data_IF_348312283371
#
_entry.id   IF_348312283371
#
_cell.length_a   1.000
_cell.length_b   1.000
_cell.length_c   1.000
_cell.angle_alpha   90.00
_cell.angle_beta   90.00
_cell.angle_gamma   90.00
#
_symmetry.space_group_name_H-M   'P 1'
#
loop_
_entity.id
_entity.type
_entity.pdbx_description
1 polymer ?
#
# COMPACT_ATOMS: atom_id res chain seq x y z
N UNK A 1 56.38 23.19 -19.97
CA UNK A 1 56.68 23.64 -18.45
C UNK A 1 55.88 22.25 -17.34
N UNK A 2 56.30 21.57 -16.68
CA UNK A 2 55.44 20.41 -16.23
C UNK A 2 55.14 19.98 -14.63
N UNK A 3 54.10 19.27 -15.89
CA UNK A 3 52.90 18.31 -14.55
C UNK A 3 53.34 18.21 -13.00
N UNK A 4 52.91 18.49 -12.00
CA UNK A 4 53.23 18.30 -10.58
C UNK A 4 51.45 18.45 -9.75
N UNK A 5 50.87 16.83 -10.27
CA UNK A 5 49.75 16.48 -9.35
C UNK A 5 50.45 15.02 -8.78
N UNK A 6 50.19 15.38 -7.35
CA UNK A 6 50.60 14.35 -6.48
C UNK A 6 50.12 12.84 -6.64
N UNK A 7 51.39 11.98 -6.74
CA UNK A 7 51.22 10.11 -6.64
C UNK A 7 50.86 9.73 -4.99
N UNK A 8 49.57 9.02 -5.20
CA UNK A 8 49.27 8.39 -3.75
C UNK A 8 49.95 6.88 -3.84
N UNK A 9 50.92 6.72 -3.08
CA UNK A 9 51.92 5.23 -3.02
C UNK A 9 50.99 4.21 -2.25
N UNK A 10 50.29 3.35 -3.36
CA UNK A 10 49.96 1.83 -2.13
C UNK A 10 51.36 1.27 -1.29
N UNK A 11 51.19 0.67 -0.04
CA UNK A 11 51.88 0.04 0.87
C UNK A 11 50.95 -0.86 1.14
N UNK A 12 51.69 -2.04 0.74
CA UNK A 12 51.18 -3.49 0.89
C UNK A 12 52.36 -3.49 2.65
N UNK A 13 51.41 -3.94 3.31
CA UNK A 13 52.21 -4.85 4.30
C UNK A 13 51.09 -5.95 4.24
N UNK A 14 52.15 -7.01 4.25
CA UNK A 14 52.39 -8.36 4.22
C UNK A 14 53.29 -8.56 5.55
N UNK A 15 53.29 -9.73 6.53
CA UNK A 15 53.65 -10.63 7.06
C UNK A 15 53.16 -10.80 8.86
N UNK A 16 52.87 -11.76 9.08
CA UNK A 16 53.01 -12.31 10.58
C UNK A 16 52.44 -13.45 10.77
N UNK A 17 52.97 -14.96 10.61
CA UNK A 17 52.88 -15.78 10.28
C UNK A 17 52.78 -16.85 11.73
N UNK A 18 52.03 -17.38 12.68
CA UNK A 18 52.37 -18.17 13.63
C UNK A 18 51.27 -18.89 13.32
N UNK A 19 52.00 -20.11 13.17
CA UNK A 19 51.56 -21.77 13.29
C UNK A 19 51.70 -21.90 14.69
N UNK A 20 50.23 -22.52 15.10
CA UNK A 20 50.39 -23.20 16.37
C UNK A 20 49.42 -24.49 16.33
N UNK A 21 50.18 -25.89 15.79
CA UNK A 21 49.57 -26.62 15.61
C UNK A 21 49.52 -27.65 16.70
N UNK A 22 47.65 -28.09 16.91
CA UNK A 22 47.07 -28.89 18.02
C UNK A 22 46.45 -30.05 17.27
N UNK A 23 46.88 -31.28 17.08
CA UNK A 23 46.31 -32.56 17.10
C UNK A 23 44.96 -33.17 17.14
N UNK A 24 44.28 -33.82 16.73
CA UNK A 24 43.08 -34.13 16.32
C UNK A 24 42.53 -34.98 17.62
N UNK A 25 41.46 -34.69 18.32
CA UNK A 25 41.05 -35.45 19.53
C UNK A 25 39.54 -35.99 18.46
N UNK A 26 39.48 -37.34 17.70
CA UNK A 26 38.43 -37.65 17.32
C UNK A 26 37.93 -38.34 18.78
N UNK A 27 36.89 -37.85 18.95
CA UNK A 27 35.51 -38.52 19.67
C UNK A 27 33.82 -38.19 18.87
N UNK A 28 34.15 -39.29 17.99
CA UNK A 28 32.37 -39.84 18.08
C UNK A 28 31.18 -39.44 18.65
N UNK A 29 30.14 -38.36 18.33
CA UNK A 29 29.05 -38.28 18.71
C UNK A 29 28.55 -37.84 17.49
N UNK A 30 27.53 -38.65 16.47
CA UNK A 30 26.55 -38.04 15.50
C UNK A 30 25.30 -37.10 16.15
N UNK A 31 25.58 -35.84 16.59
CA UNK A 31 24.30 -34.90 16.60
C UNK A 31 23.99 -34.50 14.63
N UNK A 32 23.36 -34.76 14.72
CA UNK A 32 22.14 -34.91 13.78
C UNK A 32 22.04 -33.22 13.91
N UNK A 33 22.44 -32.06 13.90
CA UNK A 33 21.77 -30.71 13.74
C UNK A 33 21.49 -30.59 12.68
N UNK A 34 19.72 -31.06 12.57
CA UNK A 34 18.86 -31.17 12.26
C UNK A 34 18.31 -29.88 12.73
N UNK A 35 18.54 -28.44 12.33
CA UNK A 35 18.18 -27.11 12.34
C UNK A 35 16.42 -27.17 12.07
N UNK A 36 15.91 -27.30 12.98
CA UNK A 36 14.25 -27.92 12.34
C UNK A 36 14.16 -25.85 12.68
N UNK A 37 13.84 -25.44 11.32
CA UNK A 37 13.44 -24.20 11.48
C UNK A 37 11.86 -24.24 12.17
N UNK A 38 11.00 -23.87 13.07
CA UNK A 38 9.86 -24.35 13.92
C UNK A 38 9.42 -23.98 13.03
N UNK A 39 8.45 -25.60 12.53
CA UNK A 39 7.21 -25.24 11.37
C UNK A 39 6.40 -24.54 11.87
N UNK A 40 5.84 -23.26 11.98
CA UNK A 40 5.44 -22.53 12.52
C UNK A 40 3.81 -23.17 11.87
N UNK A 41 3.19 -23.64 13.23
CA UNK A 41 1.56 -24.17 12.64
C UNK A 41 0.95 -23.28 11.86
N UNK A 42 1.39 -24.42 10.48
CA UNK A 42 0.59 -23.65 9.40
C UNK A 42 -1.04 -23.70 9.96
N UNK A 43 -1.43 -22.63 10.44
CA UNK A 43 -3.26 -22.65 10.95
C UNK A 43 -4.00 -23.27 9.37
N UNK A 44 -4.05 -23.96 8.76
CA UNK A 44 -4.86 -24.51 7.89
C UNK A 44 -6.05 -22.98 7.68
N UNK A 45 -5.85 -22.75 5.98
CA UNK A 45 -6.97 -21.55 5.95
C UNK A 45 -8.10 -22.30 6.47
N UNK A 46 -8.50 -21.45 7.72
CA UNK A 46 -10.05 -21.71 7.85
C UNK A 46 -10.85 -21.76 6.63
N UNK A 47 -11.56 -22.55 6.28
CA UNK A 47 -12.62 -22.62 4.88
C UNK A 47 -13.17 -21.23 4.95
N UNK A 48 -13.10 -20.45 3.78
CA UNK A 48 -13.62 -19.54 3.59
C UNK A 48 -14.66 -19.46 4.17
N UNK A 49 -15.71 -18.71 5.00
CA UNK A 49 -16.88 -18.70 5.82
C UNK A 49 -17.97 -17.67 4.32
N UNK A 50 -17.07 -16.68 3.82
CA UNK A 50 -17.61 -15.73 2.96
C UNK A 50 -17.25 -15.82 1.47
N UNK A 51 -17.57 -15.52 0.67
CA UNK A 51 -17.06 -15.67 -0.75
C UNK A 51 -16.57 -14.23 -1.04
N UNK A 52 -17.25 -13.91 -0.36
CA UNK A 52 -16.19 -11.94 -0.63
C UNK A 52 -15.78 -11.96 0.83
N UNK A 53 -14.17 -11.63 0.63
CA UNK A 53 -13.23 -11.24 1.90
C UNK A 53 -12.05 -10.30 1.49
N UNK A 54 -12.23 -9.66 2.80
CA UNK A 54 -11.26 -8.56 2.55
C UNK A 54 -9.71 -9.87 2.65
N UNK A 55 -8.72 -9.73 2.54
CA UNK A 55 -7.52 -9.79 3.25
C UNK A 55 -6.43 -8.52 3.59
N UNK A 56 -6.05 -8.78 4.52
CA UNK A 56 -5.21 -7.54 4.85
C UNK A 56 -3.70 -8.14 4.28
N UNK A 57 -3.29 -7.13 3.48
CA UNK A 57 -1.53 -7.43 2.54
C UNK A 57 -0.48 -6.64 3.47
N UNK A 58 -0.49 -5.40 4.03
CA UNK A 58 0.07 -4.67 5.24
C UNK A 58 -1.02 -3.62 5.66
N UNK A 59 -0.66 -3.28 6.92
CA UNK A 59 -1.66 -2.79 8.48
C UNK A 59 -0.57 -1.76 8.78
N UNK A 60 0.74 -1.44 8.46
CA UNK A 60 1.39 0.02 9.04
C UNK A 60 1.10 1.23 7.67
N UNK A 61 1.18 2.13 8.83
CA UNK A 61 1.68 3.49 7.55
C UNK A 61 2.65 4.37 7.90
N UNK A 62 2.59 5.22 7.27
CA UNK A 62 3.98 6.18 7.27
C UNK A 62 5.17 5.54 6.39
N UNK A 63 6.18 6.47 6.06
CA UNK A 63 7.21 6.32 5.26
C UNK A 63 8.52 6.08 5.97
N UNK A 64 8.49 4.85 6.98
CA UNK A 64 9.35 4.63 7.77
C UNK A 64 8.96 3.12 8.19
N UNK A 65 9.99 2.50 8.85
CA UNK A 65 10.38 1.13 9.23
C UNK A 65 10.13 1.79 11.03
N UNK A 66 9.22 0.88 11.62
CA UNK A 66 9.03 0.81 13.15
C UNK A 66 9.53 0.19 14.10
N UNK A 67 10.04 0.43 14.59
CA UNK A 67 10.85 -0.91 16.25
C UNK A 67 9.97 -1.39 16.38
N UNK A 68 10.56 -3.00 15.81
CA UNK A 68 9.67 -4.02 16.17
C UNK A 68 8.43 -4.64 15.80
N UNK A 69 8.29 -3.97 15.07
CA UNK A 69 6.80 -4.29 13.87
C UNK A 69 7.12 -4.90 12.62
N UNK A 70 7.04 -6.08 12.08
CA UNK A 70 7.31 -6.32 11.23
C UNK A 70 5.78 -6.57 10.19
N UNK A 71 4.97 -5.75 10.21
CA UNK A 71 4.05 -5.47 9.29
C UNK A 71 4.18 -4.44 8.23
N UNK A 72 3.85 -4.82 7.27
CA UNK A 72 3.55 -4.21 5.81
C UNK A 72 3.26 -3.44 5.54
N UNK A 73 3.57 -2.40 4.52
CA UNK A 73 2.53 -0.89 4.54
C UNK A 73 1.77 -1.29 3.79
N UNK A 74 0.52 0.15 3.64
CA UNK A 74 -0.58 -0.23 3.25
C UNK A 74 -0.73 -1.28 2.44
N UNK A 75 -2.00 -1.98 2.32
CA UNK A 75 -2.55 -2.60 1.02
C UNK A 75 -3.26 -3.87 1.92
N UNK A 76 -4.20 -3.85 0.63
CA UNK A 76 -5.25 -4.73 1.02
C UNK A 76 -5.98 -5.51 -0.58
N UNK A 77 -6.40 -6.46 -0.25
CA UNK A 77 -7.37 -7.36 -1.25
C UNK A 77 -8.31 -7.78 -1.18
N UNK A 78 -9.73 -7.32 -2.15
CA UNK A 78 -10.85 -7.66 -1.91
C UNK A 78 -10.77 -9.14 -3.10
N UNK A 79 -11.58 -10.17 -2.19
CA UNK A 79 -11.57 -11.52 -2.81
C UNK A 79 -13.07 -11.59 -3.11
N UNK A 80 -13.51 -11.83 -4.11
CA UNK A 80 -14.59 -12.17 -4.73
C UNK A 80 -15.00 -13.42 -5.26
N UNK A 81 -15.38 -14.64 -4.62
CA UNK A 81 -14.72 -15.97 -5.29
C UNK A 81 -13.28 -16.20 -5.84
N UNK A 82 -12.91 -16.35 -7.02
CA UNK A 82 -11.78 -16.19 -7.15
C UNK A 82 -11.23 -15.22 -7.42
N UNK A 83 -12.09 -13.98 -8.14
CA UNK A 83 -11.28 -12.45 -8.67
C UNK A 83 -10.97 -12.07 -7.20
N UNK A 84 -9.38 -10.76 -7.73
CA UNK A 84 -8.82 -10.78 -6.61
C UNK A 84 -8.90 -8.75 -7.24
N UNK A 85 -8.99 -8.21 -6.54
CA UNK A 85 -8.86 -6.58 -6.63
C UNK A 85 -7.54 -6.31 -5.10
N UNK A 86 -6.88 -5.48 -5.91
CA UNK A 86 -5.83 -4.89 -4.75
C UNK A 86 -6.01 -3.78 -4.86
N UNK A 87 -5.82 -2.79 -3.37
CA UNK A 87 -6.09 -2.06 -3.66
C UNK A 87 -4.73 -1.28 -2.64
N UNK A 88 -3.45 -0.62 -3.30
CA UNK A 88 -2.66 -0.11 -2.94
C UNK A 88 -1.20 -0.97 -2.73
N UNK A 89 0.23 -0.76 -2.87
CA UNK A 89 0.82 -2.02 -2.81
C UNK A 89 2.05 -1.09 -2.08
N UNK A 90 1.98 -0.84 -1.19
CA UNK A 90 3.22 -0.42 0.05
C UNK A 90 4.29 -1.19 0.00
N UNK A 91 4.97 -1.09 0.69
CA UNK A 91 6.51 -2.25 1.35
C UNK A 91 6.24 -2.85 1.77
N UNK A 92 6.27 -4.57 0.91
CA UNK A 92 6.59 -5.59 1.58
C UNK A 92 4.56 -6.60 0.89
N UNK A 93 3.99 -6.08 0.58
CA UNK A 93 2.90 -6.12 0.45
C UNK A 93 2.68 -6.92 -0.99
N UNK A 94 3.46 -7.01 -2.08
CA UNK A 94 3.93 -8.20 -2.75
C UNK A 94 3.94 -9.35 -2.52
N UNK A 95 4.86 -9.27 -1.23
CA UNK A 95 5.48 -10.29 -0.72
C UNK A 95 4.25 -11.09 -0.10
N UNK A 96 3.60 -10.26 1.12
CA UNK A 96 2.59 -10.83 1.37
C UNK A 96 0.95 -10.96 0.84
N UNK A 97 1.03 -10.56 -0.61
CA UNK A 97 0.20 -11.29 -1.51
C UNK A 97 0.55 -12.44 -2.04
N UNK A 98 1.99 -12.65 -2.34
CA UNK A 98 1.79 -14.28 -2.58
C UNK A 98 1.96 -15.05 -0.96
N UNK A 99 2.10 -14.61 0.00
CA UNK A 99 1.70 -15.11 0.94
C UNK A 99 0.42 -15.63 1.40
N UNK A 100 -0.41 -14.68 1.12
CA UNK A 100 -1.96 -14.81 1.15
C UNK A 100 -2.73 -16.01 -0.16
N UNK A 101 -1.92 -15.74 -1.42
CA UNK A 101 -2.51 -16.51 -2.43
C UNK A 101 -2.05 -17.64 -2.94
N UNK A 102 -0.79 -17.79 -3.12
CA UNK A 102 0.67 -18.99 -3.64
C UNK A 102 -0.12 -20.27 -2.99
N UNK A 103 -1.26 -20.75 -3.54
CA UNK A 103 -0.80 -22.26 -3.03
C UNK A 103 0.29 -23.41 -3.93
N UNK A 104 1.08 -22.78 -4.87
CA UNK A 104 1.81 -23.34 -5.77
C UNK A 104 1.37 -24.49 -6.05
N UNK A 105 1.53 -25.32 -7.36
CA UNK A 105 1.58 -26.37 -8.00
C UNK A 105 3.32 -27.35 -7.48
N UNK A 106 2.67 -28.15 -7.21
CA UNK A 106 3.57 -29.69 -6.28
C UNK A 106 4.19 -30.70 -7.56
N UNK A 107 5.32 -31.05 -7.96
CA UNK A 107 5.59 -31.98 -8.85
C UNK A 107 6.62 -32.82 -7.98
N UNK A 108 6.78 -34.36 -8.25
CA UNK A 108 7.90 -35.09 -7.82
C UNK A 108 9.07 -35.37 -8.89
N UNK A 109 10.06 -34.90 -8.58
CA UNK A 109 11.22 -35.77 -9.60
C UNK A 109 12.25 -35.70 -8.51
N UNK A 110 12.70 -36.98 -9.48
CA UNK A 110 13.85 -37.37 -8.35
C UNK A 110 13.70 -38.00 -7.33
N UNK A 111 12.56 -38.27 -6.40
CA UNK A 111 11.96 -38.45 -5.09
C UNK A 111 11.82 -36.88 -4.44
N UNK A 112 12.25 -36.12 -4.97
CA UNK A 112 11.78 -34.82 -4.36
C UNK A 112 11.18 -34.01 -4.91
N UNK A 113 9.93 -33.14 -3.98
CA UNK A 113 8.76 -32.86 -3.86
C UNK A 113 9.21 -31.23 -4.07
N UNK A 114 8.96 -30.64 -5.55
CA UNK A 114 9.46 -29.53 -6.22
C UNK A 114 7.95 -27.98 -6.63
N UNK A 115 8.07 -27.20 -5.91
CA UNK A 115 6.91 -26.22 -6.15
C UNK A 115 7.31 -25.20 -7.32
N UNK A 116 6.12 -25.59 -8.46
CA UNK A 116 6.19 -24.97 -9.86
C UNK A 116 5.10 -24.07 -9.41
N UNK A 117 4.41 -23.38 -10.59
CA UNK A 117 4.04 -22.17 -10.53
C UNK A 117 3.87 -21.44 -9.58
N UNK A 118 4.67 -20.72 -9.26
CA UNK A 118 4.93 -19.83 -7.78
C UNK A 118 3.86 -18.64 -8.08
N UNK A 119 3.75 -17.71 -8.89
CA UNK A 119 2.92 -16.84 -8.97
C UNK A 119 1.60 -16.53 -9.68
N UNK A 120 0.95 -17.93 -9.92
CA UNK A 120 -0.05 -18.31 -10.92
C UNK A 120 -1.38 -17.52 -10.51
N UNK A 121 -1.48 -17.04 -9.27
CA UNK A 121 -2.76 -16.46 -8.64
C UNK A 121 -2.73 -14.83 -8.88
N UNK A 122 -1.48 -15.08 -9.53
CA UNK A 122 -1.76 -13.29 -10.06
C UNK A 122 -2.68 -13.00 -11.54
N UNK A 123 -2.85 -14.07 -12.00
CA UNK A 123 -3.93 -14.44 -12.89
C UNK A 123 -5.43 -13.36 -12.98
N UNK A 124 -5.58 -14.18 -11.53
CA UNK A 124 -6.65 -13.81 -10.89
C UNK A 124 -6.86 -12.36 -10.71
N UNK A 125 -6.23 -11.29 -10.63
CA UNK A 125 -5.84 -10.19 -10.16
C UNK A 125 -6.66 -9.46 -11.17
N UNK A 126 -8.07 -8.83 -11.22
CA UNK A 126 -8.94 -7.79 -12.37
C UNK A 126 -8.53 -6.49 -12.70
N UNK A 127 -8.56 -6.40 -10.97
CA UNK A 127 -7.79 -4.38 -10.81
C UNK A 127 -7.13 -3.89 -9.71
N UNK A 128 -5.94 -3.47 -9.78
CA UNK A 128 -5.49 -2.27 -9.07
C UNK A 128 -5.89 -1.24 -8.50
N UNK A 129 -6.00 -0.50 -7.77
CA UNK A 129 -6.45 0.63 -7.26
C UNK A 129 -5.57 0.84 -6.11
N UNK A 130 -4.85 2.31 -6.40
CA UNK A 130 -4.37 3.16 -5.78
C UNK A 130 -5.18 4.58 -4.79
N UNK A 131 -5.14 4.38 -3.87
CA UNK A 131 -5.49 5.62 -3.18
C UNK A 131 -4.95 6.86 -2.86
N UNK A 132 -3.64 7.32 -3.04
CA UNK A 132 -2.94 8.27 -3.51
C UNK A 132 -1.22 7.58 -3.75
N UNK A 133 -0.55 8.73 -4.23
CA UNK A 133 0.64 8.72 -4.32
C UNK A 133 2.03 8.66 -3.42
N UNK A 134 1.94 8.22 -2.51
CA UNK A 134 3.05 7.94 -1.05
C UNK A 134 3.35 7.04 -1.43
N UNK A 135 4.84 6.54 -1.53
CA UNK A 135 5.35 5.23 -1.19
C UNK A 135 5.38 4.35 -0.72
N UNK A 136 4.52 4.47 0.74
CA UNK A 136 4.16 3.76 1.52
C UNK A 136 2.89 2.52 0.95
N UNK A 137 2.41 3.22 -0.13
CA UNK A 137 1.06 2.38 -0.49
C UNK A 137 1.20 2.25 -2.06
N UNK A 138 2.38 2.59 -2.30
CA UNK A 138 2.91 1.62 -4.01
C UNK A 138 4.24 1.61 -3.84
N UNK A 139 5.22 1.28 -2.95
CA UNK A 139 6.47 0.91 -3.51
C UNK A 139 6.78 0.03 -3.90
N UNK A 140 6.01 -1.58 -3.28
CA UNK A 140 6.55 -2.99 -4.18
C UNK A 140 5.76 -2.81 -5.59
N UNK A 141 4.95 -1.59 -6.24
CA UNK A 141 4.33 -1.62 -7.58
C UNK A 141 5.44 -2.35 -8.50
N UNK A 142 6.65 -1.22 -8.50
CA UNK A 142 7.59 -2.50 -9.39
C UNK A 142 7.48 -3.70 -9.45
N UNK A 143 7.82 -3.93 -8.17
CA UNK A 143 7.96 -5.79 -8.55
C UNK A 143 6.72 -6.27 -8.48
N UNK A 144 5.66 -6.05 -8.30
CA UNK A 144 4.07 -6.48 -8.55
C UNK A 144 4.30 -6.21 -10.30
N UNK A 145 4.60 -5.24 -11.30
CA UNK A 145 4.44 -4.97 -12.46
C UNK A 145 5.16 -6.80 -13.15
N UNK A 146 6.32 -6.89 -12.63
CA UNK A 146 7.86 -7.79 -12.55
C UNK A 146 7.02 -9.07 -12.68
N UNK A 147 6.61 -9.74 -11.52
CA UNK A 147 6.40 -10.70 -11.54
C UNK A 147 5.08 -11.40 -11.82
N UNK A 148 4.39 -9.98 -11.92
CA UNK A 148 2.52 -10.40 -12.77
C UNK A 148 3.03 -10.69 -14.13
N UNK A 149 3.92 -9.95 -14.95
CA UNK A 149 4.06 -9.98 -16.14
C UNK A 149 4.54 -11.48 -16.46
N UNK A 150 5.57 -11.92 -15.48
CA UNK A 150 5.99 -13.86 -15.61
C UNK A 150 4.86 -14.57 -14.83
N UNK A 151 4.18 -14.39 -14.53
CA UNK A 151 2.48 -14.83 -14.10
C UNK A 151 1.84 -15.17 -14.95
N UNK A 152 1.47 -13.97 -16.11
CA UNK A 152 0.35 -13.65 -16.98
C UNK A 152 -0.54 -13.53 -16.64
N UNK A 153 -0.64 -12.20 -15.63
CA UNK A 153 -1.64 -11.81 -15.66
C UNK A 153 -2.20 -10.80 -16.37
N UNK A 154 -3.17 -10.03 -16.58
CA UNK A 154 -3.73 -9.79 -17.97
C UNK A 154 -3.79 -10.47 -19.77
N UNK A 155 -3.46 -11.54 -19.47
CA UNK A 155 -3.20 -12.22 -20.63
C UNK A 155 -4.86 -12.72 -21.05
N UNK A 156 -5.73 -12.83 -20.42
CA UNK A 156 -6.99 -12.98 -20.92
C UNK A 156 -7.79 -11.04 -21.25
N UNK A 157 -7.66 -10.81 -20.37
CA UNK A 157 -7.91 -8.89 -20.52
C UNK A 157 -6.75 -8.46 -19.57
N UNK A 158 -6.67 -7.15 -20.26
CA UNK A 158 -5.67 -6.35 -19.59
C UNK A 158 -5.93 -6.14 -18.24
N UNK A 159 -5.25 -6.06 -17.51
CA UNK A 159 -5.37 -5.87 -15.86
C UNK A 159 -5.49 -4.20 -16.18
N UNK A 160 -6.80 -3.61 -15.22
CA UNK A 160 -6.81 -2.24 -15.14
C UNK A 160 -6.32 -2.07 -13.91
N UNK A 161 -6.07 -0.90 -13.97
CA UNK A 161 -4.65 0.20 -12.98
C UNK A 161 -5.49 1.74 -13.04
N UNK A 162 -5.59 2.25 -11.49
CA UNK A 162 -6.36 3.06 -11.20
C UNK A 162 -5.47 3.91 -10.10
N UNK A 163 -5.71 4.91 -10.26
CA UNK A 163 -5.48 5.64 -8.84
C UNK A 163 -5.20 7.19 -9.82
N UNK A 164 -4.51 8.42 -8.61
CA UNK A 164 -4.89 9.30 -8.76
C UNK A 164 -4.67 10.23 -10.31
N UNK A 165 -4.91 11.17 -10.43
CA UNK A 165 -4.30 12.27 -11.41
C UNK A 165 -3.48 13.14 -11.26
N UNK A 166 -2.62 13.81 -11.98
CA UNK A 166 -1.69 14.32 -11.80
C UNK A 166 -2.41 15.62 -11.05
N UNK A 167 -1.61 15.78 -10.11
CA UNK A 167 -2.12 17.54 -9.46
C UNK A 167 -1.89 18.44 -9.98
N UNK A 168 -0.98 18.98 -10.92
CA UNK A 168 -0.79 20.24 -10.88
C UNK A 168 0.31 20.93 -10.50
N UNK A 169 0.33 21.88 -10.20
CA UNK A 169 1.50 23.07 -9.85
C UNK A 169 1.28 22.71 -7.80
N UNK A 170 2.75 22.53 -7.52
CA UNK A 170 2.96 22.58 -5.59
C UNK A 170 2.82 24.43 -5.54
N UNK A 171 2.41 24.66 -4.43
CA UNK A 171 2.77 25.97 -3.79
C UNK A 171 4.51 25.63 -3.43
N UNK A 172 5.08 27.23 -3.73
CA UNK A 172 6.41 27.10 -3.28
C UNK A 172 6.54 26.87 -2.17
N UNK A 173 6.06 27.61 -1.29
CA UNK A 173 6.12 26.99 0.52
C UNK A 173 5.27 27.24 1.42
N UNK A 174 4.44 26.02 1.41
CA UNK A 174 3.11 25.18 2.21
C UNK A 174 3.44 25.36 3.29
N UNK A 175 4.26 25.11 3.90
CA UNK A 175 5.49 24.66 5.15
C UNK A 175 5.42 25.22 6.02
N UNK A 176 6.11 26.84 5.35
CA UNK A 176 6.30 27.86 6.17
C UNK A 176 7.93 27.87 6.46
N UNK A 177 8.54 26.92 6.02
CA UNK A 177 9.80 26.38 6.28
C UNK A 177 11.07 27.06 5.24
N UNK A 178 11.54 28.02 5.39
CA UNK A 178 12.70 28.79 4.87
C UNK A 178 13.71 28.57 4.03
N UNK A 179 13.84 26.85 4.37
CA UNK A 179 14.95 26.24 4.23
C UNK A 179 15.45 26.47 2.25
N UNK A 180 14.08 26.21 1.96
CA UNK A 180 14.21 26.19 0.51
C UNK A 180 13.86 24.85 -0.02
N UNK A 181 12.91 24.63 -0.76
CA UNK A 181 12.75 23.33 -1.37
C UNK A 181 13.58 23.14 -2.40
N UNK A 182 14.28 22.04 -2.69
CA UNK A 182 14.23 21.79 -3.77
C UNK A 182 13.38 20.50 -3.95
N UNK A 183 12.47 20.23 -5.00
CA UNK A 183 11.72 19.53 -5.07
C UNK A 183 12.16 18.70 -6.79
N UNK A 184 12.18 17.29 -6.21
CA UNK A 184 12.66 16.41 -7.51
C UNK A 184 11.63 16.99 -8.54
N UNK A 185 12.16 17.17 -9.69
CA UNK A 185 11.50 16.96 -11.25
C UNK A 185 10.81 18.40 -11.33
N UNK A 186 11.25 19.26 -10.25
CA UNK A 186 10.68 20.35 -10.75
C UNK A 186 11.56 21.46 -11.28
N UNK A 187 11.96 21.23 -12.12
CA UNK A 187 13.35 21.91 -13.11
C UNK A 187 12.78 22.77 -13.90
N UNK A 188 11.67 22.79 -14.28
CA UNK A 188 11.35 23.21 -15.03
C UNK A 188 9.50 23.68 -14.66
N UNK A 189 9.05 24.92 -15.86
CA UNK A 189 7.04 25.50 -15.25
C UNK A 189 6.92 24.43 -15.77
N UNK A 190 7.00 23.17 -16.68
CA UNK A 190 5.88 22.30 -17.42
C UNK A 190 6.49 21.06 -16.44
N UNK A 191 7.20 20.77 -15.32
CA UNK A 191 7.44 19.86 -14.78
C UNK A 191 5.84 19.69 -13.90
N UNK A 192 5.66 18.51 -13.69
CA UNK A 192 4.71 17.83 -12.88
C UNK A 192 4.88 17.15 -11.95
N UNK A 193 5.55 18.07 -10.88
CA UNK A 193 5.93 17.49 -9.81
C UNK A 193 5.11 16.50 -9.13
N UNK A 194 4.03 16.11 -8.98
CA UNK A 194 3.15 15.01 -8.76
C UNK A 194 2.14 14.29 -9.54
N UNK A 195 3.02 13.67 -10.22
CA UNK A 195 2.26 12.93 -11.58
C UNK A 195 1.53 11.77 -10.84
N UNK A 196 0.25 11.51 -11.78
CA UNK A 196 -0.91 10.59 -11.89
C UNK A 196 0.09 9.30 -11.57
N UNK A 197 -1.17 8.18 -11.92
CA UNK A 197 -0.40 7.11 -11.60
C UNK A 197 -0.49 6.41 -13.20
N UNK A 198 -0.64 6.95 -14.02
CA UNK A 198 -0.44 6.66 -15.47
C UNK A 198 1.35 7.20 -15.63
N UNK A 199 1.09 7.99 -15.74
CA UNK A 199 2.92 8.65 -15.62
C UNK A 199 4.06 8.01 -14.80
N UNK A 200 3.36 8.25 -13.28
CA UNK A 200 4.16 7.34 -12.13
C UNK A 200 4.44 5.93 -13.15
N UNK A 201 3.69 4.71 -13.47
CA UNK A 201 3.75 3.97 -14.80
C UNK A 201 4.76 4.02 -15.74
N UNK A 202 4.45 4.60 -16.68
CA UNK A 202 5.90 5.09 -17.46
C UNK A 202 7.40 5.35 -17.11
N UNK A 203 7.52 6.14 -15.79
CA UNK A 203 8.73 6.46 -15.57
C UNK A 203 8.82 5.41 -14.34
N UNK A 204 8.51 4.41 -14.30
CA UNK A 204 8.90 3.54 -13.48
C UNK A 204 9.24 2.37 -14.28
N UNK A 205 8.48 1.78 -15.84
CA UNK A 205 8.77 0.92 -16.92
C UNK A 205 10.09 1.71 -17.52
N UNK A 206 10.47 3.08 -17.37
CA UNK A 206 11.80 3.41 -17.65
C UNK A 206 12.38 3.27 -16.86
N UNK A 207 12.49 3.13 -15.52
CA UNK A 207 13.33 3.01 -14.52
C UNK A 207 14.07 1.54 -14.59
N UNK A 208 12.78 0.88 -14.63
CA UNK A 208 13.14 -0.62 -14.89
C UNK A 208 13.69 -1.60 -15.79
N UNK A 209 13.76 -0.33 -17.00
CA UNK A 209 13.54 -1.07 -18.05
C UNK A 209 14.64 -2.12 -18.71
N UNK A 210 16.00 -2.00 -18.08
CA UNK A 210 16.60 -2.84 -18.25
C UNK A 210 16.35 -4.39 -17.98
N UNK A 211 15.39 -4.66 -16.48
CA UNK A 211 14.77 -6.24 -16.26
C UNK A 211 13.58 -6.27 -16.79
N UNK A 212 12.82 -5.05 -17.05
CA UNK A 212 11.07 -5.28 -18.15
C UNK A 212 11.60 -6.04 -19.77
N UNK A 213 12.48 -5.32 -20.28
CA UNK A 213 13.26 -5.36 -21.40
C UNK A 213 13.98 -7.13 -21.61
N UNK A 214 14.82 -6.94 -20.94
CA UNK A 214 15.52 -8.50 -20.44
C UNK A 214 14.64 -9.50 -20.82
N UNK A 215 13.63 -9.73 -19.74
CA UNK A 215 12.33 -10.41 -19.74
C UNK A 215 11.72 -10.52 -20.67
N UNK A 216 11.26 -9.49 -21.80
CA UNK A 216 10.51 -9.92 -22.42
C UNK A 216 11.47 -10.07 -23.85
N UNK A 217 12.49 -9.86 -24.42
CA UNK A 217 13.72 -10.27 -25.26
C UNK A 217 13.87 -11.95 -25.12
N UNK A 218 14.59 -12.52 -23.76
CA UNK A 218 15.21 -13.44 -23.49
C UNK A 218 14.55 -14.40 -22.72
N UNK A 219 13.15 -14.17 -22.64
CA UNK A 219 12.63 -15.35 -21.25
C UNK A 219 11.00 -15.38 -22.31
N UNK A 220 11.15 -14.43 -23.34
CA UNK A 220 9.52 -14.56 -23.77
C UNK A 220 8.24 -14.05 -23.45
N UNK A 221 8.36 -13.37 -21.83
CA UNK A 221 7.39 -12.49 -21.11
C UNK A 221 7.02 -11.71 -21.89
N UNK A 222 5.50 -10.96 -21.84
CA UNK A 222 4.70 -9.92 -22.26
C UNK A 222 4.94 -8.54 -21.98
N UNK A 223 5.20 -8.54 -23.07
CA UNK A 223 5.40 -6.67 -22.98
C UNK A 223 4.72 -5.69 -22.06
N UNK A 224 4.68 -5.35 -21.10
CA UNK A 224 4.35 -5.10 -19.68
C UNK A 224 2.61 -4.44 -20.02
N UNK A 225 3.05 -2.77 -20.82
CA UNK A 225 2.21 -1.99 -21.25
C UNK A 225 1.59 -2.74 -22.61
N UNK A 226 1.74 -3.61 -22.90
CA UNK A 226 0.30 -4.29 -23.62
C UNK A 226 -0.73 -5.20 -23.06
N UNK A 227 -0.22 -4.94 -21.82
CA UNK A 227 -1.18 -6.30 -20.51
C UNK A 227 -1.41 -5.22 -19.41
N UNK A 228 -1.60 -4.41 -19.45
CA UNK A 228 -1.82 -2.86 -18.33
C UNK A 228 -2.74 -2.11 -19.00
N UNK A 229 -3.70 -1.63 -18.23
CA UNK A 229 -4.67 -0.39 -18.84
C UNK A 229 -4.81 0.71 -17.66
N UNK A 230 -3.69 1.55 -17.64
CA UNK A 230 -3.41 2.26 -16.60
C UNK A 230 -4.56 3.85 -16.38
N UNK A 231 -5.80 4.15 -15.78
CA UNK A 231 -6.30 5.44 -15.74
C UNK A 231 -6.17 6.23 -14.37
N UNK A 232 -5.99 7.25 -15.25
CA UNK A 232 -5.70 8.21 -13.93
C UNK A 232 -7.67 9.09 -13.11
N UNK A 233 -7.78 8.94 -12.13
CA UNK A 233 -8.84 9.27 -11.71
C UNK A 233 -8.69 10.88 -11.37
N UNK A 234 -9.81 11.53 -11.90
CA UNK A 234 -9.98 13.19 -12.31
C UNK A 234 -9.38 13.34 -13.91
N UNK A 235 -8.98 12.59 -14.44
CA UNK A 235 -8.52 13.35 -16.18
C UNK A 235 -9.76 12.52 -17.17
N UNK A 236 -9.85 13.36 -17.95
CA UNK A 236 -10.86 13.39 -18.83
C UNK A 236 -10.45 11.98 -19.82
N UNK A 237 -9.08 11.80 -19.82
CA UNK A 237 -8.51 10.87 -20.82
C UNK A 237 -8.47 9.04 -19.77
N UNK A 238 -9.18 9.29 -18.45
CA UNK A 238 -8.68 8.25 -17.50
C UNK A 238 -10.50 7.96 -17.47
N UNK A 239 -10.82 8.46 -15.60
CA UNK A 239 -11.81 8.48 -15.26
C UNK A 239 -12.11 9.87 -15.01
N UNK A 240 -13.09 10.69 -15.77
CA UNK A 240 -13.32 11.83 -15.24
C UNK A 240 -13.57 12.45 -13.86
N UNK A 241 -13.53 13.34 -13.51
CA UNK A 241 -14.49 14.08 -12.74
C UNK A 241 -16.23 14.45 -13.07
N UNK A 242 -16.66 13.66 -11.85
CA UNK A 242 -17.98 13.60 -12.32
C UNK A 242 -18.94 14.89 -12.65
N UNK A 243 -19.75 14.83 -13.46
CA UNK A 243 -20.52 16.16 -13.74
C UNK A 243 -20.94 16.65 -12.99
N UNK A 244 -20.62 18.27 -13.25
CA UNK A 244 -20.39 19.54 -12.58
C UNK A 244 -19.53 19.59 -10.72
N UNK A 245 -18.85 18.40 -11.27
CA UNK A 245 -17.68 18.75 -10.10
C UNK A 245 -16.81 19.72 -10.69
N UNK A 246 -16.41 20.86 -10.00
CA UNK A 246 -15.49 21.93 -10.02
C UNK A 246 -13.84 21.61 -9.15
N UNK A 247 -12.99 20.51 -10.53
CA UNK A 247 -11.64 20.00 -10.25
C UNK A 247 -10.95 21.47 -10.08
N UNK A 248 -10.25 21.91 -9.41
CA UNK A 248 -9.07 22.87 -9.07
C UNK A 248 -8.42 22.96 -10.21
N UNK A 249 -8.03 24.24 -11.10
CA UNK A 249 -7.21 24.39 -11.60
C UNK A 249 -5.65 24.45 -11.84
N UNK A 250 -5.29 22.87 -12.47
CA UNK A 250 -4.10 21.98 -12.50
C UNK A 250 -2.76 23.17 -12.55
N UNK A 251 -3.05 24.56 -13.56
CA UNK A 251 -2.14 25.98 -13.48
C UNK A 251 -2.06 26.62 -12.43
N UNK A 252 -2.49 26.12 -11.19
CA UNK A 252 -2.58 27.24 -10.30
C UNK A 252 -2.46 26.07 -8.67
N UNK A 253 -1.04 26.48 -8.16
CA UNK A 253 -1.18 25.94 -6.84
C UNK A 253 -2.70 25.73 -5.76
N UNK A 254 -3.08 24.78 -5.47
CA UNK A 254 -4.11 24.49 -4.60
C UNK A 254 -3.71 24.51 -3.27
N UNK A 255 -4.78 25.83 -2.71
CA UNK A 255 -4.45 25.36 -1.25
C UNK A 255 -5.06 24.24 -0.24
N UNK A 256 -5.14 23.96 0.51
CA UNK A 256 -5.03 22.72 1.86
C UNK A 256 -6.99 22.73 1.59
N UNK A 257 -7.59 24.05 1.83
CA UNK A 257 -8.83 24.09 1.53
C UNK A 257 -9.75 23.31 0.32
N UNK A 258 -9.21 23.04 -0.79
CA UNK A 258 -9.21 23.12 -2.11
C UNK A 258 -9.25 21.44 -2.43
N UNK A 259 -8.16 21.09 -2.01
CA UNK A 259 -7.60 19.59 -1.89
C UNK A 259 -8.67 18.46 -1.75
N UNK A 260 -9.26 18.96 -0.94
CA UNK A 260 -10.85 17.77 -0.56
C UNK A 260 -12.19 18.65 -0.17
N UNK A 261 -13.26 19.17 -1.66
CA UNK A 261 -14.05 19.94 -1.36
C UNK A 261 -15.32 18.55 -1.30
N UNK A 262 -16.27 19.01 -0.83
CA UNK A 262 -18.12 17.80 -0.78
C UNK A 262 -18.17 17.25 -2.22
N UNK A 263 -18.35 16.47 -2.01
CA UNK A 263 -18.53 15.88 -2.69
C UNK A 263 -19.13 14.62 -2.96
N UNK A 264 -20.16 13.96 -3.96
CA UNK A 264 -20.82 12.97 -3.84
C UNK A 264 -20.03 11.49 -4.32
N UNK A 265 -20.30 10.30 -4.01
CA UNK A 265 -19.76 9.16 -4.54
C UNK A 265 -19.58 8.65 -5.95
N UNK A 266 -19.00 8.62 -7.35
CA UNK A 266 -18.80 8.57 -8.29
C UNK A 266 -17.82 6.91 -8.22
N UNK A 267 -18.63 6.49 -9.64
CA UNK A 267 -18.20 5.38 -9.97
C UNK A 267 -16.83 5.38 -11.10
N UNK A 268 -15.86 4.62 -10.71
CA UNK A 268 -14.90 4.62 -11.53
C UNK A 268 -14.62 3.32 -12.03
N UNK A 269 -15.28 1.90 -11.64
CA UNK A 269 -14.89 0.85 -12.39
C UNK A 269 -16.57 0.32 -12.04
N UNK A 270 -16.44 -0.80 -12.91
CA UNK A 270 -17.40 -2.00 -12.59
C UNK A 270 -16.91 -3.25 -13.58
N UNK A 271 -17.29 -4.49 -13.32
CA UNK A 271 -17.24 -5.45 -13.79
C UNK A 271 -18.29 -6.80 -13.20
N UNK A 272 -18.77 -7.75 -13.55
CA UNK A 272 -19.77 -8.76 -13.88
C UNK A 272 -19.39 -9.18 -11.91
N UNK A 273 -18.60 -8.70 -10.78
CA UNK A 273 -18.42 -8.70 -9.45
C UNK A 273 -18.93 -7.84 -8.66
N UNK A 274 -17.99 -6.59 -9.29
CA UNK A 274 -17.97 -5.48 -8.38
C UNK A 274 -18.16 -4.11 -9.12
N UNK A 275 -18.55 -2.80 -8.24
CA UNK A 275 -19.08 -1.92 -8.62
C UNK A 275 -17.95 -1.05 -7.61
N UNK A 276 -17.21 -0.34 -7.85
CA UNK A 276 -16.29 0.81 -7.69
C UNK A 276 -16.53 1.82 -7.77
N UNK A 277 -16.68 2.87 -6.40
CA UNK A 277 -17.24 4.25 -6.43
C UNK A 277 -16.32 4.84 -5.71
N UNK A 278 -15.56 6.11 -5.68
CA UNK A 278 -15.03 7.05 -4.83
C UNK A 278 -15.15 7.92 -4.65
N UNK A 279 -14.66 8.57 -3.79
CA UNK A 279 -14.60 10.28 -3.07
C UNK A 279 -13.14 10.68 -2.70
N UNK A 280 -12.72 11.71 -3.29
CA UNK A 280 -11.96 13.07 -2.30
C UNK A 280 -12.21 12.66 -0.78
N UNK A 281 -10.66 12.21 -0.56
CA UNK A 281 -10.57 12.12 1.32
C UNK A 281 -9.39 13.26 1.59
N UNK A 282 -9.61 14.25 3.09
CA UNK A 282 -8.63 14.68 3.18
C UNK A 282 -7.58 14.54 3.61
N UNK A 283 -6.36 14.63 2.56
CA UNK A 283 -4.75 13.97 3.65
C UNK A 283 -4.14 15.44 3.40
N UNK A 284 -4.69 16.63 3.95
CA UNK A 284 -3.81 17.84 3.83
C UNK A 284 -3.32 18.24 2.59
N UNK A 285 -2.07 18.18 2.57
CA UNK A 285 -1.64 18.62 0.87
C UNK A 285 -1.42 17.56 0.29
N UNK A 286 -1.94 16.68 0.62
CA UNK A 286 -1.83 15.47 -0.38
C UNK A 286 -3.17 15.04 -1.25
N UNK A 287 -3.18 15.60 -2.80
CA UNK A 287 -4.21 15.33 -3.75
C UNK A 287 -3.61 14.93 -4.89
N UNK A 288 -4.62 14.49 -6.11
CA UNK A 288 -5.90 13.77 -5.11
C UNK A 288 -5.52 12.44 -4.47
N UNK A 289 -6.12 12.17 -3.15
CA UNK A 289 -6.32 11.37 -2.02
C UNK A 289 -8.12 10.78 -2.10
N UNK A 290 -7.92 9.56 -2.19
CA UNK A 290 -9.54 8.81 -2.97
C UNK A 290 -9.84 7.64 -1.61
N UNK A 291 -11.02 7.73 -0.69
CA UNK A 291 -11.44 6.54 -0.63
C UNK A 291 -12.03 5.69 -1.23
N UNK A 292 -12.62 4.64 -1.42
CA UNK A 292 -12.92 3.52 -2.29
C UNK A 292 -14.05 2.66 -1.50
N UNK A 293 -15.09 2.34 -2.36
CA UNK A 293 -16.30 1.54 -1.94
C UNK A 293 -16.23 0.36 -2.76
N UNK A 294 -16.35 -0.87 -2.78
CA UNK A 294 -16.71 -1.78 -2.93
C UNK A 294 -17.68 -2.44 -2.84
N UNK A 295 -18.81 -2.37 -4.17
CA UNK A 295 -20.07 -3.15 -3.83
C UNK A 295 -20.33 -4.60 -4.32
N UNK A 296 -20.51 -5.24 -4.46
CA UNK A 296 -20.97 -6.75 -4.40
C UNK A 296 -22.37 -7.45 -4.28
N UNK A 297 -22.16 -8.63 -5.08
CA UNK A 297 -23.93 -9.08 -4.52
C UNK A 297 -23.58 -9.72 -3.43
N UNK A 298 -22.62 -9.55 -2.64
CA UNK A 298 -23.02 -10.18 -0.98
C UNK A 298 -22.72 -9.22 -0.08
N UNK A 299 -22.09 -8.06 -0.17
CA UNK A 299 -22.03 -6.60 0.73
C UNK A 299 -21.10 -6.02 0.40
N UNK A 300 -20.74 -4.68 1.02
CA UNK A 300 -20.06 -3.71 0.89
C UNK A 300 -18.72 -3.56 1.38
N UNK A 301 -17.39 -3.04 0.84
CA UNK A 301 -16.45 -3.49 1.78
C UNK A 301 -15.91 -1.18 1.40
N UNK A 302 -15.14 -0.57 2.77
CA UNK A 302 -14.86 0.93 2.08
C UNK A 302 -13.57 0.93 2.64
N UNK A 303 -12.46 1.58 2.10
CA UNK A 303 -11.20 1.78 2.40
C UNK A 303 -10.93 3.11 2.38
N UNK A 304 -10.55 3.76 3.00
CA UNK A 304 -10.62 5.21 3.90
C UNK A 304 -9.72 5.88 2.84
N UNK A 305 -8.33 4.74 2.77
CA UNK A 305 -7.06 5.71 2.15
C UNK A 305 -6.57 6.55 3.23
N UNK A 306 -5.60 6.85 3.14
CA UNK A 306 -4.72 8.43 4.06
C UNK A 306 -5.92 9.67 4.24
N UNK A 307 -6.65 9.53 5.31
CA UNK A 307 -7.59 10.76 5.35
C UNK A 307 -7.69 11.33 6.99
N UNK A 308 -7.31 12.66 7.33
CA UNK A 308 -7.58 13.19 8.23
C UNK A 308 -9.29 12.79 8.69
N UNK A 309 -9.81 14.00 9.46
CA UNK A 309 -10.98 13.55 10.00
C UNK A 309 -12.01 14.20 9.17
N UNK A 310 -13.16 13.63 8.98
CA UNK A 310 -14.01 13.53 7.61
C UNK A 310 -15.24 15.35 7.34
N UNK A 311 -14.10 16.20 7.44
CA UNK A 311 -14.92 17.25 7.99
C UNK A 311 -15.81 17.71 6.80
N UNK A 312 -15.71 16.97 5.57
CA UNK A 312 -17.04 17.36 4.69
C UNK A 312 -18.02 16.72 4.52
N UNK A 313 -17.57 15.07 5.28
CA UNK A 313 -18.57 14.29 5.07
C UNK A 313 -18.88 13.69 3.70
N UNK A 314 -17.57 13.62 3.11
CA UNK A 314 -17.16 12.66 2.37
C UNK A 314 -17.21 10.74 2.37
N UNK A 315 -15.90 11.16 3.36
CA UNK A 315 -16.51 9.19 3.92
C UNK A 315 -17.58 8.87 4.26
N UNK A 316 -17.99 9.26 5.24
CA UNK A 316 -19.23 9.39 5.47
C UNK A 316 -20.44 8.60 5.01
N UNK A 317 -20.54 9.74 3.69
CA UNK A 317 -21.57 9.28 2.32
C UNK A 317 -21.14 7.55 1.75
N UNK A 318 -19.49 8.31 1.10
CA UNK A 318 -19.02 6.76 0.36
C UNK A 318 -19.42 5.56 1.36
N UNK A 319 -19.38 5.78 2.50
CA UNK A 319 -19.29 4.43 3.39
C UNK A 319 -20.02 4.15 4.19
N UNK A 320 -21.87 4.91 4.03
CA UNK A 320 -22.99 4.54 4.41
C UNK A 320 -23.52 3.20 4.45
N UNK A 321 -23.74 2.59 5.67
CA UNK A 321 -24.35 1.49 6.01
C UNK A 321 -22.82 0.16 5.37
N UNK A 322 -21.96 0.03 5.05
CA UNK A 322 -21.26 -0.40 4.71
C UNK A 322 -20.81 -2.03 5.72
N UNK A 323 -20.74 -3.26 5.19
CA UNK A 323 -20.48 -4.12 6.24
C UNK A 323 -19.01 -4.09 6.76
N UNK A 324 -18.12 -3.68 6.14
CA UNK A 324 -16.90 -3.37 6.45
C UNK A 324 -15.96 -1.78 6.21
N UNK A 325 -16.00 -1.21 7.08
CA UNK A 325 -14.88 -0.22 6.68
C UNK A 325 -13.78 -0.57 6.82
N UNK A 326 -12.51 -0.50 6.69
CA UNK A 326 -11.41 -0.09 6.76
C UNK A 326 -10.87 1.17 7.03
N UNK A 327 -9.87 1.83 7.79
CA UNK A 327 -9.83 2.97 8.15
C UNK A 327 -8.42 3.09 8.98
N UNK A 328 -7.68 4.02 8.36
CA UNK A 328 -6.53 4.50 8.46
C UNK A 328 -6.56 4.70 10.35
N UNK A 329 -5.81 4.81 10.41
CA UNK A 329 -5.37 5.03 11.99
C UNK A 329 -4.00 5.74 12.65
N UNK A 330 -3.53 7.06 12.98
CA UNK A 330 -2.45 7.27 14.25
C UNK A 330 -2.74 7.50 15.78
N UNK A 331 -1.76 6.95 16.31
CA UNK A 331 -1.88 7.38 17.58
C UNK A 331 -1.26 8.45 18.45
N UNK A 332 -2.42 9.16 18.59
CA UNK A 332 -2.42 10.45 19.06
C UNK A 332 -1.57 11.00 20.15
N UNK A 333 -1.30 10.13 21.02
CA UNK A 333 -0.02 10.01 22.46
C UNK A 333 1.21 10.06 21.58
N UNK A 334 1.53 9.24 20.91
CA UNK A 334 2.86 9.25 19.92
C UNK A 334 2.57 10.54 19.32
N UNK A 335 1.63 11.15 18.79
CA UNK A 335 1.99 12.64 18.22
C UNK A 335 2.46 13.16 19.31
N UNK A 336 1.17 13.43 19.96
CA UNK A 336 2.10 14.62 21.34
C UNK A 336 3.01 14.39 22.33
N UNK A 337 3.95 13.25 21.77
CA UNK A 337 4.70 12.80 23.26
C UNK A 337 6.28 13.24 21.41
N UNK A 338 6.20 12.96 20.84
CA UNK A 338 7.14 12.72 19.69
C UNK A 338 7.44 14.08 19.40
N UNK A 339 6.55 15.19 19.36
CA UNK A 339 6.30 16.90 18.88
C UNK A 339 6.03 17.88 19.77
N UNK A 340 6.77 17.27 21.19
CA UNK A 340 6.19 18.16 22.55
C UNK A 340 6.96 18.67 22.46
N UNK A 341 6.58 20.12 22.71
CA UNK A 341 7.32 21.69 22.67
C UNK A 341 8.17 22.17 21.25
N UNK A 342 7.29 21.65 20.07
CA UNK A 342 7.35 22.01 18.27
C UNK A 342 6.51 23.21 18.19
N UNK A 343 7.22 24.44 17.94
CA UNK A 343 6.85 25.38 17.75
C UNK A 343 7.25 25.94 16.02
N UNK A 344 5.95 27.21 16.14
CA UNK A 344 6.11 27.80 14.62
C UNK A 344 7.32 27.95 13.82
N UNK A 345 7.64 27.63 13.03
CA UNK A 345 9.14 28.08 12.03
C UNK A 345 10.58 26.93 12.46
N UNK A 346 10.23 25.84 13.52
CA UNK A 346 11.02 25.08 13.81
C UNK A 346 10.85 24.36 12.46
N UNK A 347 12.29 22.86 12.10
CA UNK A 347 12.40 22.70 10.86
C UNK A 347 11.50 20.92 10.94
N UNK A 348 10.50 20.84 12.27
CA UNK A 348 9.82 19.56 12.90
C UNK A 348 8.60 20.19 12.44
N UNK A 349 8.34 21.53 12.33
CA UNK A 349 6.71 21.90 12.35
C UNK A 349 6.06 21.28 11.47
N UNK A 350 6.80 21.33 9.98
CA UNK A 350 5.72 21.21 9.25
C UNK A 350 5.11 19.49 9.29
N UNK A 351 5.77 18.84 9.58
CA UNK A 351 5.65 17.21 9.56
C UNK A 351 4.70 17.35 10.88
N UNK A 352 4.88 17.91 11.79
CA UNK A 352 3.87 17.89 12.81
C UNK A 352 2.54 18.39 12.64
N UNK A 353 2.38 19.64 11.72
CA UNK A 353 1.51 20.45 10.99
C UNK A 353 0.72 18.83 10.28
N UNK A 354 1.72 18.12 9.38
CA UNK A 354 0.65 17.09 8.49
C UNK A 354 0.35 15.85 9.27
N UNK A 355 0.96 15.77 9.91
CA UNK A 355 0.83 14.34 10.71
C UNK A 355 -0.44 14.55 11.84
N UNK A 356 -0.60 15.49 12.14
CA UNK A 356 -2.22 15.63 12.91
C UNK A 356 -3.31 15.99 11.86
N UNK A 357 -3.06 17.09 10.54
CA UNK A 357 -3.67 17.04 9.84
C UNK A 357 -4.34 15.89 8.58
N UNK A 358 -3.31 15.54 8.56
CA UNK A 358 -3.66 14.72 7.05
C UNK A 358 -3.88 12.78 7.70
N UNK A 359 -4.16 12.70 9.06
CA UNK A 359 -4.35 11.67 9.44
C UNK A 359 -5.63 11.50 10.66
N UNK A 360 -6.05 10.67 10.87
CA UNK A 360 -7.08 10.45 11.88
C UNK A 360 -6.54 9.61 12.90
N UNK A 361 -6.71 11.07 13.84
CA UNK A 361 -6.57 10.49 15.59
C UNK A 361 -7.13 9.14 16.02
N UNK A 362 -6.70 8.11 16.79
CA UNK A 362 -7.30 6.73 17.21
C UNK A 362 -8.58 7.37 18.05
N UNK A 363 -8.41 8.23 19.14
CA UNK A 363 -9.71 8.78 19.13
C UNK A 363 -11.00 9.17 18.69
N UNK A 364 -10.66 9.79 17.38
CA UNK A 364 -11.87 9.76 16.54
C UNK A 364 -12.12 8.79 15.65
N UNK A 365 -11.56 7.95 15.46
CA UNK A 365 -11.91 6.57 14.37
C UNK A 365 -13.34 6.21 14.80
N UNK A 366 -13.51 5.90 15.70
CA UNK A 366 -14.66 5.13 16.12
C UNK A 366 -16.35 6.01 15.63
N UNK A 367 -15.56 7.81 16.03
CA UNK A 367 -17.27 8.15 15.80
C UNK A 367 -17.22 8.31 14.68
N UNK A 368 -16.15 8.36 13.44
CA UNK A 368 -16.54 8.16 11.98
C UNK A 368 -17.06 7.11 11.69
N UNK A 369 -16.49 5.80 12.09
CA UNK A 369 -16.85 4.60 12.00
C UNK A 369 -18.42 4.65 12.32
N UNK A 370 -19.18 4.99 13.65
CA UNK A 370 -20.82 5.25 13.96
C UNK A 370 -21.03 6.22 13.00
N UNK A 371 -20.89 6.88 12.51
CA UNK A 371 -21.34 8.26 11.65
C UNK A 371 -21.55 7.66 10.17
N UNK A 372 -20.46 6.51 9.62
CA UNK A 372 -20.79 5.54 8.53
C UNK A 372 -22.04 4.99 8.96
N UNK A 373 -22.34 4.48 9.67
CA UNK A 373 -23.03 3.31 10.04
C UNK A 373 -22.68 2.06 9.60
N UNK A 374 -21.08 2.14 9.55
CA UNK A 374 -20.49 0.32 9.59
C UNK A 374 -20.55 -0.81 10.74
N UNK A 375 -20.91 -1.73 9.71
CA UNK A 375 -21.29 -2.70 10.78
C UNK A 375 -19.73 -3.52 11.61
N UNK A 376 -18.59 -3.65 10.75
CA UNK A 376 -17.54 -3.47 11.50
C UNK A 376 -16.58 -2.41 11.09
N UNK A 377 -15.53 -2.61 11.62
CA UNK A 377 -14.78 -1.72 11.56
C UNK A 377 -12.87 -2.23 11.92
N UNK A 378 -12.13 -2.17 11.00
CA UNK A 378 -11.38 -2.66 10.52
C UNK A 378 -10.04 -1.64 10.95
N UNK A 379 -9.27 -1.76 11.68
CA UNK A 379 -8.10 -0.80 11.37
C UNK A 379 -6.67 -1.04 10.56
N UNK A 380 -6.11 -0.19 9.89
CA UNK A 380 -5.25 -0.63 8.97
C UNK A 380 -4.59 0.77 9.04
N UNK A 381 -3.35 0.80 8.41
CA UNK A 381 -2.21 2.00 7.99
C UNK A 381 -2.17 2.35 9.69
N UNK A 382 -1.53 1.37 10.65
CA UNK A 382 -1.67 2.15 12.11
C UNK A 382 -0.31 2.21 12.18
N UNK A 383 -0.12 3.77 12.35
CA UNK A 383 0.87 4.76 12.60
C UNK A 383 0.84 5.27 14.10
N UNK A 384 1.64 4.93 14.79
CA UNK A 384 3.25 4.11 14.57
C UNK A 384 2.40 2.43 14.27
N UNK A 385 3.48 1.40 13.67
CA UNK A 385 3.11 0.16 13.31
C UNK A 385 3.23 -0.43 14.59
N UNK A 386 3.83 -0.36 15.33
CA UNK A 386 4.65 -0.55 16.76
C UNK A 386 3.23 -0.51 17.93
N UNK A 387 2.60 0.37 17.36
CA UNK A 387 1.36 0.52 18.45
C UNK A 387 0.67 -0.79 19.17
N UNK A 388 0.84 -0.23 20.70
CA UNK A 388 0.20 -1.67 21.30
C UNK A 388 -1.00 -1.84 20.87
N UNK A 389 -1.71 -3.68 20.91
CA UNK A 389 -3.09 -3.90 20.39
C UNK A 389 -4.32 -2.96 21.51
N UNK A 390 -3.90 -3.08 22.88
CA UNK A 390 -4.65 -3.04 24.16
C UNK A 390 -4.69 -0.83 23.62
N UNK A 391 -3.74 -0.27 23.19
CA UNK A 391 -3.99 0.76 22.90
C UNK A 391 -5.10 0.67 21.76
N UNK A 392 -4.46 0.05 20.43
CA UNK A 392 -5.56 0.80 19.55
C UNK A 392 -7.28 0.70 19.79
N UNK A 393 -7.01 -1.29 20.71
CA UNK A 393 -8.54 -0.91 21.13
C UNK A 393 -9.71 0.04 21.84
N UNK A 394 -8.94 1.58 21.89
CA UNK A 394 -9.76 2.22 22.45
C UNK A 394 -10.76 3.09 21.65
N UNK A 395 -10.29 2.71 19.57
CA UNK A 395 -10.99 2.92 18.62
C UNK A 395 -11.98 2.18 19.07
N UNK A 396 -12.53 1.69 20.13
CA UNK A 396 -14.01 1.20 20.02
C UNK A 396 -14.92 1.71 20.36
N UNK A 397 -14.29 3.44 21.21
CA UNK A 397 -15.14 4.18 21.66
C UNK A 397 -15.86 5.09 20.94
N UNK A 398 -17.18 5.00 20.82
CA UNK A 398 -18.11 6.08 20.20
C UNK A 398 -18.63 4.86 18.90
N UNK A 399 -18.37 3.68 18.71
CA UNK A 399 -18.52 2.89 17.44
C UNK A 399 -19.20 1.70 18.13
N UNK A 400 -20.57 0.87 18.32
CA UNK A 400 -21.07 -0.39 18.43
C UNK A 400 -20.92 -1.18 17.58
N UNK A 401 -20.39 -0.87 16.50
CA UNK A 401 -20.25 -2.31 15.93
C UNK A 401 -18.85 -2.79 15.98
N UNK A 402 -18.69 -3.75 15.14
CA UNK A 402 -17.16 -4.99 15.46
C UNK A 402 -16.00 -3.94 15.00
N UNK A 403 -15.46 -3.96 16.01
CA UNK A 403 -13.52 -3.73 16.10
C UNK A 403 -12.76 -4.14 15.70
N UNK A 404 -12.04 -4.61 14.83
CA UNK A 404 -10.93 -5.67 14.21
C UNK A 404 -9.45 -4.66 14.75
N UNK A 405 -8.83 -4.84 15.32
CA UNK A 405 -7.18 -4.25 15.16
C UNK A 405 -6.39 -5.37 13.94
N UNK A 406 -6.59 -4.95 12.72
CA UNK A 406 -5.57 -5.44 11.57
C UNK A 406 -4.22 -5.89 11.74
N UNK A 407 -4.13 -7.11 11.20
CA UNK A 407 -2.83 -7.80 11.21
C UNK A 407 -2.51 -8.20 9.82
N UNK A 408 -1.41 -8.26 9.63
CA UNK A 408 -0.74 -8.79 8.33
C UNK A 408 -1.61 -10.07 7.45
N UNK A 409 -2.26 -10.50 6.71
CA UNK A 409 -2.41 -11.80 6.33
C UNK A 409 -3.96 -12.10 7.01
N UNK A 410 -4.71 -11.34 7.94
CA UNK A 410 -5.72 -11.52 8.30
C UNK A 410 -6.96 -11.51 7.44
N UNK A 411 -7.71 -12.20 7.38
CA UNK A 411 -8.89 -12.40 6.67
C UNK A 411 -10.23 -11.68 7.19
N UNK A 412 -11.39 -11.08 6.58
CA UNK A 412 -12.08 -10.81 7.23
C UNK A 412 -13.81 -10.56 6.00
N UNK A 413 -14.85 -11.67 6.87
CA UNK A 413 -15.59 -11.58 5.36
C UNK A 413 -16.64 -10.57 5.32
N UNK A 414 -16.90 -10.32 4.36
CA UNK A 414 -17.75 -8.88 3.74
C UNK A 414 -19.00 -9.86 3.56
N UNK A 415 -19.66 -9.13 4.37
CA UNK A 415 -21.68 -9.33 3.43
C UNK A 415 -22.25 -10.46 4.61
N UNK A 416 -22.44 -10.91 3.16
CA UNK A 416 -22.99 -12.23 3.35
C UNK A 416 -22.30 -13.79 3.72
N UNK A 417 -22.45 -14.57 4.51
CA UNK A 417 -21.90 -16.02 4.83
C UNK A 417 -22.18 -16.87 3.89
N UNK A 418 -21.28 -18.05 3.39
CA UNK A 418 -21.81 -18.80 2.71
C UNK A 418 -22.94 -19.81 3.12
N UNK A 419 -23.96 -20.16 2.69
CA UNK A 419 -24.78 -21.02 3.28
C UNK A 419 -24.30 -22.59 3.92
N UNK A 420 -24.74 -22.57 5.01
CA UNK A 420 -24.58 -23.36 5.87
C UNK A 420 -22.90 -23.34 6.94
N UNK A 421 -22.06 -22.67 6.87
CA UNK A 421 -21.01 -21.59 7.43
C UNK A 421 -22.18 -20.80 9.01
N UNK A 422 -21.57 -21.34 10.04
CA UNK A 422 -21.97 -20.26 11.05
C UNK A 422 -20.80 -19.25 11.25
N UNK A 423 -21.06 -18.22 10.94
CA UNK A 423 -20.91 -16.89 10.89
C UNK A 423 -19.70 -16.90 12.57
#
# INVERSE_FOLDING_TARGET
MPDTGPRIRRRSILKGVGALALAPLVMGLGARVAGAFPAGRKKRPQAATHRTRLVLLGTTGGMTWWPGSDRASASQALVVGDAIYVIDLGFGAAHRLAQAFNTGTFITYRGETIQTELSSFLKQVRAVFFTHMHMDHLGDYPTFLEIGARAGFGSADKLKIFGPCNRGRLDENVSGYAGGLQMAGVDTPQATPTPGIRQTTDLILQSFAATFNNCTHDESYPDIPKIIEVRDIGDPAGVPWPAGFKAPDPAKPWTRAETCPAMEPFQIYSDDLVKVSAVLVDHAQVYPSFAFRFDTADGALVISGDTGPDTKGNLQRLAQGCDVLVHEVIDNIWVEGSFKGVKPGEPTWPLYQHVLSAHTALDDVGRIAASCRAKTLVLSHIAPGNTPVARLRQAQKGFDGRLIVGEDLMQVGVGKPLPGTRG
#
